data_IF_143901637824
#
_entry.id   IF_143901637824
#
_cell.length_a   1.000
_cell.length_b   1.000
_cell.length_c   1.000
_cell.angle_alpha   90.00
_cell.angle_beta   90.00
_cell.angle_gamma   90.00
#
_symmetry.space_group_name_H-M   'P 1'
#
loop_
_entity.id
_entity.type
_entity.pdbx_description
1 polymer ?
#
# COMPACT_ATOMS: atom_id res chain seq x y z
N UNK A 1 -4.66 -10.84 11.30
CA UNK A 1 -5.78 -10.13 10.61
C UNK A 1 -6.99 -10.49 9.97
N UNK A 2 -6.56 -11.80 10.04
CA UNK A 2 -8.10 -12.38 9.63
C UNK A 2 -9.40 -12.53 11.02
N UNK A 3 -8.68 -12.16 11.84
CA UNK A 3 -9.75 -12.55 13.23
C UNK A 3 -10.06 -10.79 13.99
N UNK A 4 -9.09 -9.84 13.33
CA UNK A 4 -9.25 -8.66 14.06
C UNK A 4 -8.75 -8.77 15.08
N UNK A 5 -7.96 -9.43 15.94
CA UNK A 5 -7.20 -8.99 17.08
C UNK A 5 -6.54 -8.33 18.23
N UNK A 6 -6.44 -7.62 18.47
CA UNK A 6 -5.33 -6.54 18.88
C UNK A 6 -4.63 -5.69 17.56
N UNK A 7 -3.20 -5.83 17.46
CA UNK A 7 -3.07 -4.97 16.05
C UNK A 7 -3.72 -5.27 14.61
N UNK A 8 -4.09 -6.72 14.90
CA UNK A 8 -4.74 -7.56 13.41
C UNK A 8 -6.19 -6.23 13.12
N UNK A 9 -6.60 -5.38 13.94
CA UNK A 9 -7.71 -4.41 13.64
C UNK A 9 -7.39 -3.60 12.68
N UNK A 10 -6.22 -3.03 13.17
CA UNK A 10 -5.79 -1.94 12.35
C UNK A 10 -5.47 -2.43 11.28
N UNK A 11 -4.72 -3.52 10.98
CA UNK A 11 -3.91 -4.10 10.03
C UNK A 11 -4.51 -4.61 8.49
N UNK A 12 -5.98 -5.06 9.58
CA UNK A 12 -6.84 -5.78 8.56
C UNK A 12 -7.44 -4.43 7.46
N UNK A 13 -7.41 -3.03 7.85
CA UNK A 13 -7.76 -1.77 7.01
C UNK A 13 -6.87 -1.91 5.93
N UNK A 14 -5.85 -2.31 5.06
CA UNK A 14 -5.00 -2.63 4.18
C UNK A 14 -3.34 -1.55 4.65
N UNK A 15 -2.45 -1.15 4.00
CA UNK A 15 -1.09 -0.30 4.16
C UNK A 15 -1.57 1.22 4.27
N UNK A 16 -2.34 1.67 3.64
CA UNK A 16 -2.70 2.91 3.49
C UNK A 16 -3.40 3.22 4.25
N UNK A 17 -4.71 2.59 5.06
CA UNK A 17 -5.35 3.07 5.91
C UNK A 17 -4.40 2.98 7.08
N UNK A 18 -3.89 1.87 7.31
CA UNK A 18 -3.31 1.51 8.65
C UNK A 18 -2.06 2.43 8.74
N UNK A 19 -1.49 3.14 7.65
CA UNK A 19 -0.22 4.06 8.14
C UNK A 19 -0.96 5.33 8.47
N UNK A 20 -1.79 5.67 7.75
CA UNK A 20 -2.66 6.99 8.13
C UNK A 20 -3.13 7.08 9.71
N UNK A 21 -3.34 5.81 10.09
CA UNK A 21 -3.79 5.65 11.62
C UNK A 21 -2.62 5.40 12.49
N UNK A 22 -1.61 4.62 12.20
CA UNK A 22 -0.61 4.64 13.12
C UNK A 22 0.39 6.15 13.37
N UNK A 23 -0.04 6.77 12.17
CA UNK A 23 0.64 8.38 11.97
C UNK A 23 2.33 8.61 11.92
N UNK A 24 3.09 9.93 12.33
CA UNK A 24 4.28 10.34 12.36
C UNK A 24 5.14 9.99 10.79
N UNK A 25 5.58 8.66 10.60
CA UNK A 25 6.48 8.73 9.52
C UNK A 25 5.90 7.49 8.97
N UNK A 26 4.82 6.76 9.17
CA UNK A 26 4.33 5.58 8.62
C UNK A 26 3.99 5.47 7.14
N UNK A 27 3.37 6.49 6.33
CA UNK A 27 2.92 6.99 5.59
C UNK A 27 4.08 6.76 4.33
N UNK A 28 4.93 7.42 4.80
CA UNK A 28 6.76 6.89 4.18
C UNK A 28 7.14 5.27 3.74
N UNK A 29 6.26 4.47 4.77
CA UNK A 29 6.81 3.23 4.15
C UNK A 29 5.91 2.70 4.06
N UNK A 30 4.46 3.41 3.61
CA UNK A 30 2.87 2.45 3.17
C UNK A 30 3.49 3.19 1.53
N UNK A 31 4.06 1.88 0.85
CA UNK A 31 4.02 1.77 -0.53
C UNK A 31 2.93 1.45 -1.25
N UNK A 32 1.79 1.85 -2.23
CA UNK A 32 0.70 1.31 -2.72
C UNK A 32 0.40 2.91 -3.33
N UNK A 33 -0.50 2.49 -4.84
CA UNK A 33 -0.77 2.86 -5.48
C UNK A 33 -2.41 3.35 -5.44
N UNK A 34 -3.19 4.26 -5.06
CA UNK A 34 -4.83 4.61 -5.25
C UNK A 34 -5.42 3.48 -3.95
N UNK A 35 -4.50 3.40 -2.88
CA UNK A 35 -4.58 2.33 -1.77
C UNK A 35 -4.15 0.64 -2.20
N UNK A 36 -3.87 0.29 -3.41
CA UNK A 36 -3.61 -1.24 -3.54
C UNK A 36 -2.09 -1.19 -3.18
N UNK A 37 -1.61 -2.06 -2.39
CA UNK A 37 -0.25 -1.86 -2.32
C UNK A 37 0.72 -2.38 -3.89
N UNK A 38 1.99 -2.33 -3.62
CA UNK A 38 2.39 -2.71 -5.06
C UNK A 38 3.03 -3.96 -5.24
N UNK A 39 2.88 -4.96 -6.24
CA UNK A 39 3.18 -5.64 -5.83
C UNK A 39 5.38 -6.02 -6.07
N UNK A 40 5.79 -7.14 -5.97
CA UNK A 40 7.27 -7.35 -5.66
C UNK A 40 8.24 -7.36 -6.98
N UNK A 41 7.97 -6.08 -7.74
CA UNK A 41 8.38 -5.68 -9.06
C UNK A 41 8.28 -3.93 -8.56
N UNK A 42 10.13 -3.77 -8.44
CA UNK A 42 10.89 -2.32 -8.63
C UNK A 42 10.00 -1.78 -9.86
N UNK A 43 9.65 -0.52 -9.74
CA UNK A 43 9.15 0.47 -11.53
C UNK A 43 10.67 1.25 -11.69
N UNK A 44 11.15 1.28 -10.60
CA UNK A 44 12.38 2.52 -10.67
C UNK A 44 12.79 2.49 -11.75
N UNK A 45 13.52 1.21 -12.33
CA UNK A 45 14.53 0.77 -13.29
C UNK A 45 12.91 0.30 -14.57
N UNK A 46 12.04 0.14 -14.52
CA UNK A 46 11.28 -0.19 -15.08
C UNK A 46 10.00 0.42 -16.03
N UNK A 47 10.18 1.22 -16.37
CA UNK A 47 9.12 2.97 -16.97
C UNK A 47 7.83 2.29 -17.10
N UNK A 48 7.66 1.47 -18.13
CA UNK A 48 6.48 0.90 -18.18
C UNK A 48 5.82 0.15 -17.44
N UNK A 49 6.23 -0.64 -16.40
CA UNK A 49 5.54 -1.26 -15.06
C UNK A 49 5.41 0.07 -14.24
N UNK A 50 6.24 1.34 -13.89
CA UNK A 50 5.94 2.11 -13.40
C UNK A 50 4.44 3.25 -13.56
N UNK A 51 4.34 3.36 -15.59
CA UNK A 51 3.69 3.93 -16.24
C UNK A 51 2.06 3.11 -15.33
N UNK A 52 2.20 1.62 -15.74
CA UNK A 52 1.23 0.29 -15.77
C UNK A 52 0.50 0.77 -14.10
N UNK A 53 1.74 0.95 -12.95
CA UNK A 53 1.18 1.02 -11.64
C UNK A 53 0.25 2.12 -11.49
N UNK A 54 0.33 3.53 -12.28
CA UNK A 54 0.25 5.22 -11.89
C UNK A 54 -1.54 4.90 -12.54
N UNK A 55 -1.55 4.10 -13.96
CA UNK A 55 -2.75 4.29 -14.92
C UNK A 55 -3.42 3.34 -14.49
N UNK A 56 -3.37 2.16 -13.72
CA UNK A 56 -4.09 1.24 -13.39
C UNK A 56 -5.37 1.51 -12.24
N UNK A 57 -6.40 1.45 -13.26
CA UNK A 57 -7.94 2.19 -12.55
C UNK A 57 -8.14 1.62 -10.96
N UNK A 58 -7.72 0.56 -10.47
CA UNK A 58 -7.79 0.08 -9.30
C UNK A 58 -7.14 0.35 -8.37
N UNK A 59 -5.10 0.51 -8.86
CA UNK A 59 -4.51 0.66 -8.22
C UNK A 59 -3.20 0.10 -8.69
N UNK A 60 -1.96 -0.21 -7.72
CA UNK A 60 -0.99 -0.67 -8.55
C UNK A 60 -1.02 -2.03 -9.15
#
# INVERSE_FOLDING_TARGET
IAERKGIGDLLAEGTMRAAKKIGREAEKFAIHVKGEEVPMHDPRLKRGLALGYAVKPTGA
#
